data_IF_447707400675
#
_entry.id   IF_447707400675
#
_cell.length_a   1.000
_cell.length_b   1.000
_cell.length_c   1.000
_cell.angle_alpha   90.00
_cell.angle_beta   90.00
_cell.angle_gamma   90.00
#
_symmetry.space_group_name_H-M   'P 1'
#
loop_
_entity.id
_entity.type
_entity.pdbx_description
1 polymer ?
#
# COMPACT_ATOMS: atom_id res chain seq x y z
N UNK A 1 -14.99 -9.31 1.32
CA UNK A 1 -14.17 -8.98 -0.09
C UNK A 1 -13.87 -7.42 0.14
N UNK A 2 -14.79 -6.61 1.25
CA UNK A 2 -13.98 -5.15 1.65
C UNK A 2 -12.86 -5.45 2.17
N UNK A 3 -12.25 -5.88 2.96
CA UNK A 3 -11.33 -6.18 3.72
C UNK A 3 -10.23 -6.29 3.24
N UNK A 4 -10.08 -7.15 1.92
CA UNK A 4 -8.64 -7.97 1.21
C UNK A 4 -8.26 -6.24 0.78
N UNK A 5 -8.91 -5.06 0.44
CA UNK A 5 -8.18 -4.08 -0.22
C UNK A 5 -7.66 -3.18 0.58
N UNK A 6 -7.78 -3.35 1.82
CA UNK A 6 -7.06 -2.46 2.89
C UNK A 6 -5.78 -3.38 3.58
N UNK A 7 -5.43 -4.08 2.98
CA UNK A 7 -3.92 -5.51 3.16
C UNK A 7 -2.78 -4.44 2.85
N UNK A 8 -1.91 -4.26 3.41
CA UNK A 8 -1.03 -3.48 4.23
C UNK A 8 -0.61 -2.56 3.43
N UNK A 9 -1.48 -1.87 2.84
CA UNK A 9 -0.77 -0.84 1.89
C UNK A 9 -1.40 0.35 2.66
N UNK A 10 -2.08 0.47 3.76
CA UNK A 10 -2.54 1.51 4.55
C UNK A 10 -1.58 2.01 5.68
N UNK A 11 -0.83 0.95 5.79
CA UNK A 11 0.22 1.39 6.83
C UNK A 11 2.17 1.22 6.46
N UNK A 12 2.22 0.75 4.99
CA UNK A 12 3.66 0.76 4.82
C UNK A 12 4.15 2.24 3.92
N UNK A 13 3.31 3.22 3.87
CA UNK A 13 3.43 4.77 3.92
C UNK A 13 3.11 5.59 4.50
N UNK A 14 3.62 6.07 5.59
CA UNK A 14 3.30 6.40 6.39
C UNK A 14 3.05 8.22 6.56
N UNK A 15 4.22 8.57 5.67
CA UNK A 15 4.25 10.02 5.03
C UNK A 15 3.91 10.52 4.17
N UNK A 16 3.54 11.93 3.72
CA UNK A 16 3.12 12.64 2.48
C UNK A 16 4.18 12.26 1.72
N UNK A 17 5.40 12.04 1.66
CA UNK A 17 6.67 11.92 0.60
C UNK A 17 6.63 10.56 0.23
N UNK A 18 6.11 9.34 0.61
CA UNK A 18 5.68 7.69 0.27
C UNK A 18 4.95 7.87 -0.76
N UNK A 19 4.12 9.02 -0.77
CA UNK A 19 3.02 9.07 -2.31
C UNK A 19 3.64 9.39 -3.38
N UNK A 20 4.67 10.40 -3.13
CA UNK A 20 5.66 10.80 -4.52
C UNK A 20 6.32 9.53 -4.92
N UNK A 21 6.63 8.72 -4.13
CA UNK A 21 7.17 7.44 -4.40
C UNK A 21 6.01 6.36 -4.92
N UNK A 22 4.98 6.00 -5.03
CA UNK A 22 4.10 5.47 -5.00
C UNK A 22 3.24 6.01 -6.49
N UNK A 23 3.72 6.24 -7.60
CA UNK A 23 3.34 6.71 -8.87
C UNK A 23 3.20 5.69 -10.13
N UNK A 24 2.29 5.97 -10.50
CA UNK A 24 2.04 5.12 -11.54
C UNK A 24 3.38 5.02 -12.88
N UNK A 25 3.95 4.15 -13.15
CA UNK A 25 4.85 4.18 -14.51
C UNK A 25 6.12 4.36 -13.83
N UNK A 26 6.49 3.95 -12.78
CA UNK A 26 7.79 3.92 -11.86
C UNK A 26 7.82 2.78 -10.98
N UNK A 27 8.97 2.31 -10.49
CA UNK A 27 9.44 1.29 -9.98
C UNK A 27 8.46 0.51 -9.16
N UNK A 28 8.04 1.72 -7.82
CA UNK A 28 7.36 1.22 -7.13
C UNK A 28 6.13 0.76 -7.18
N UNK A 29 5.29 -0.39 -6.65
CA UNK A 29 4.24 -0.90 -6.92
C UNK A 29 2.80 -0.23 -6.73
N UNK A 30 1.70 0.30 -6.92
CA UNK A 30 0.94 1.34 -6.93
C UNK A 30 -0.63 0.28 -7.21
N UNK A 31 -0.26 -0.95 -7.98
CA UNK A 31 -1.63 -1.85 -7.65
C UNK A 31 -1.84 -2.91 -6.60
N UNK A 32 -2.77 -3.34 -6.65
CA UNK A 32 -2.95 -4.38 -5.56
C UNK A 32 -2.90 -5.59 -6.07
N UNK A 33 -2.26 -6.32 -6.51
CA UNK A 33 -1.91 -7.98 -7.16
C UNK A 33 -0.87 -8.39 -7.10
N UNK A 34 -0.52 -9.67 -6.97
CA UNK A 34 0.51 -10.73 -6.54
C UNK A 34 0.59 -11.74 -7.61
N UNK A 35 2.30 -11.76 -8.09
CA UNK A 35 3.03 -12.49 -9.06
C UNK A 35 4.24 -13.27 -8.42
N UNK A 36 4.76 -13.86 -9.39
CA UNK A 36 5.77 -14.69 -8.81
C UNK A 36 7.16 -14.07 -9.79
N UNK A 37 7.26 -13.80 -11.05
CA UNK A 37 8.48 -12.41 -11.85
C UNK A 37 7.71 -11.30 -12.27
N UNK A 38 6.78 -11.11 -11.80
CA UNK A 38 6.31 -9.49 -12.21
C UNK A 38 6.88 -8.47 -10.90
N UNK A 39 7.67 -7.58 -11.47
CA UNK A 39 8.39 -6.62 -10.65
C UNK A 39 6.68 -5.58 -10.62
N UNK A 40 5.93 -5.58 -10.97
CA UNK A 40 5.01 -3.80 -11.13
C UNK A 40 4.09 -4.87 -9.96
N UNK A 41 3.91 -6.11 -9.75
CA UNK A 41 3.05 -6.48 -8.48
C UNK A 41 3.06 -5.65 -7.00
N UNK A 42 2.30 -5.80 -6.37
CA UNK A 42 2.31 -5.20 -5.01
C UNK A 42 3.19 -6.14 -4.11
N UNK A 43 2.36 -7.95 -4.16
CA UNK A 43 3.47 -8.85 -3.55
C UNK A 43 4.07 -9.78 -4.72
N UNK A 44 4.88 -10.22 -4.38
CA UNK A 44 6.13 -11.24 -4.86
C UNK A 44 6.49 -12.27 -4.81
N UNK A 45 6.04 -13.80 -5.27
CA UNK A 45 6.23 -14.95 -4.44
C UNK A 45 7.48 -15.12 -5.31
N UNK A 46 8.94 -15.15 -5.36
CA UNK A 46 10.02 -15.06 -6.01
C UNK A 46 10.03 -16.74 -6.27
N UNK A 47 10.61 -17.18 -7.17
CA UNK A 47 10.86 -18.49 -7.86
C UNK A 47 11.85 -19.04 -7.59
N UNK A 48 11.95 -20.34 -6.67
CA UNK A 48 13.26 -20.84 -6.11
C UNK A 48 13.76 -21.92 -7.05
N UNK A 49 15.37 -21.98 -6.54
CA UNK A 49 15.72 -23.23 -7.50
C UNK A 49 15.29 -24.37 -6.68
N UNK A 50 15.12 -25.39 -7.44
CA UNK A 50 14.82 -27.37 -6.83
C UNK A 50 16.08 -27.05 -5.83
N UNK A 51 15.86 -28.16 -4.86
CA UNK A 51 16.83 -28.21 -3.28
C UNK A 51 16.96 -27.13 -2.86
N UNK A 52 16.20 -26.01 -2.54
CA UNK A 52 16.21 -24.76 -2.08
C UNK A 52 14.84 -24.24 -1.70
N UNK A 53 13.98 -25.22 -1.54
CA UNK A 53 12.67 -24.63 -0.73
C UNK A 53 12.75 -24.07 0.75
N UNK A 54 13.63 -24.02 1.21
CA UNK A 54 13.80 -23.14 2.24
C UNK A 54 13.84 -21.51 2.23
N UNK A 55 14.13 -21.53 0.70
CA UNK A 55 14.73 -19.56 0.20
C UNK A 55 13.14 -18.85 -0.08
N UNK A 56 12.10 -20.32 -0.09
CA UNK A 56 10.68 -19.69 -0.02
C UNK A 56 10.31 -18.59 0.25
N UNK A 57 9.70 -17.58 0.11
CA UNK A 57 9.46 -16.22 0.53
C UNK A 57 8.01 -15.31 0.02
N UNK A 58 7.29 -14.56 0.51
CA UNK A 58 6.89 -13.26 0.32
C UNK A 58 7.19 -12.19 0.51
N UNK A 59 7.41 -11.68 -0.76
CA UNK A 59 7.66 -10.06 -0.57
C UNK A 59 7.07 -8.74 -0.84
N UNK A 60 6.77 -8.23 -0.14
CA UNK A 60 5.52 -6.88 0.39
C UNK A 60 6.41 -5.57 -0.48
N UNK A 61 6.24 -4.86 -1.25
CA UNK A 61 7.05 -4.33 -2.19
C UNK A 61 6.14 -2.60 -1.87
N UNK A 62 5.73 -2.78 -1.39
CA UNK A 62 5.26 -1.11 -1.17
C UNK A 62 5.67 -0.57 0.30
N UNK A 63 6.03 -1.03 1.46
CA UNK A 63 6.34 -0.57 2.49
C UNK A 63 7.42 0.58 2.22
N UNK A 64 7.31 1.73 3.08
CA UNK A 64 8.26 2.85 2.77
C UNK A 64 9.53 2.52 3.77
N UNK A 65 10.73 3.04 3.38
CA UNK A 65 11.76 2.76 4.53
C UNK A 65 11.54 2.96 5.62
N UNK A 66 10.77 4.54 5.75
CA UNK A 66 10.56 5.55 6.99
C UNK A 66 9.15 4.98 7.74
N UNK A 67 8.78 3.62 7.48
CA UNK A 67 7.64 3.80 7.98
C UNK A 67 7.92 2.82 9.54
N UNK A 68 7.24 2.90 10.74
CA UNK A 68 7.77 2.52 12.04
C UNK A 68 7.03 0.82 11.76
N UNK A 69 8.63 0.06 11.68
CA UNK A 69 8.50 -0.80 11.46
C UNK A 69 7.98 -2.17 12.30
N UNK A 70 7.89 -1.88 13.45
CA UNK A 70 6.86 -2.42 14.71
C UNK A 70 5.69 -2.56 14.16
N UNK A 71 4.88 -1.53 13.90
CA UNK A 71 3.33 -1.17 14.02
C UNK A 71 3.44 -1.95 12.01
N UNK A 72 4.18 -1.72 11.30
CA UNK A 72 3.95 -2.40 10.06
C UNK A 72 3.98 -3.90 10.13
N UNK A 73 4.56 -4.48 10.75
CA UNK A 73 5.01 -6.18 11.04
C UNK A 73 3.56 -6.44 11.71
N UNK A 74 3.35 -5.76 12.75
CA UNK A 74 2.35 -6.02 13.62
C UNK A 74 0.64 -6.42 12.42
N UNK A 75 0.47 -5.17 11.87
CA UNK A 75 -0.24 -5.15 10.77
C UNK A 75 -0.35 -6.06 9.86
N UNK A 76 0.90 -6.24 9.21
CA UNK A 76 1.11 -7.63 8.08
C UNK A 76 0.92 -9.19 8.67
N UNK A 77 1.75 -9.50 9.35
CA UNK A 77 1.34 -10.90 10.15
C UNK A 77 -0.15 -11.33 10.67
N UNK A 78 -0.76 -9.58 11.69
CA UNK A 78 -2.27 -9.85 11.94
C UNK A 78 -2.91 -10.21 10.18
N UNK A 79 -3.07 -9.35 9.26
CA UNK A 79 -3.71 -9.88 7.96
C UNK A 79 -3.09 -11.17 6.97
N UNK A 80 -2.00 -11.66 7.20
CA UNK A 80 -1.69 -12.92 7.14
C UNK A 80 -2.70 -13.84 8.15
N UNK A 81 -2.32 -13.78 9.23
CA UNK A 81 -2.88 -14.89 10.19
C UNK A 81 -4.62 -14.97 9.62
N UNK A 82 -5.51 -13.46 9.76
CA UNK A 82 -6.75 -13.34 9.04
C UNK A 82 -7.09 -14.08 7.61
N UNK A 83 -6.42 -13.71 6.72
CA UNK A 83 -6.26 -14.90 5.45
C UNK A 83 -6.07 -15.64 5.56
N UNK A 84 -5.12 -16.79 6.21
CA UNK A 84 -5.36 -18.07 6.69
C UNK A 84 -6.35 -18.49 7.03
N UNK A 85 -7.02 -17.91 8.26
CA UNK A 85 -7.78 -18.49 9.38
C UNK A 85 -9.28 -18.67 8.58
N UNK A 86 -9.67 -17.50 8.05
CA UNK A 86 -10.44 -17.43 6.71
C UNK A 86 -11.06 -17.88 5.34
N UNK A 87 -9.18 -18.62 5.21
CA UNK A 87 -9.23 -19.21 3.90
C UNK A 87 -9.62 -18.72 2.86
N UNK A 88 -9.00 -17.31 2.91
CA UNK A 88 -9.33 -16.71 1.42
C UNK A 88 -8.71 -17.19 0.27
N UNK A 89 -9.19 -17.07 -0.92
CA UNK A 89 -8.92 -17.96 -1.96
C UNK A 89 -8.30 -17.15 -2.80
N UNK A 90 -6.69 -17.61 -3.41
CA UNK A 90 -5.86 -16.37 -4.00
C UNK A 90 -6.36 -16.48 -5.38
N UNK A 91 -6.40 -15.38 -5.44
CA UNK A 91 -6.62 -14.53 -7.18
C UNK A 91 -5.94 -15.34 -8.07
N UNK A 92 -5.71 -15.06 -9.15
CA UNK A 92 -4.77 -15.39 -10.23
C UNK A 92 -3.87 -14.34 -10.43
N UNK A 93 -2.19 -15.05 -10.15
CA UNK A 93 -1.07 -14.31 -10.53
C UNK A 93 -1.11 -13.14 -11.74
N UNK A 94 -0.83 -12.08 -11.61
CA UNK A 94 -0.89 -11.38 -12.56
C UNK A 94 0.96 -10.81 -12.96
N UNK A 95 0.89 -12.02 -14.12
CA UNK A 95 2.64 -11.73 -14.41
C UNK A 95 2.72 -11.04 -15.96
N UNK A 96 1.44 -10.55 -16.14
CA UNK A 96 1.72 -9.39 -17.08
C UNK A 96 2.02 -7.97 -16.37
N UNK A 97 2.52 -7.02 -17.50
CA UNK A 97 2.77 -5.62 -16.83
C UNK A 97 1.32 -4.85 -16.89
N UNK A 98 1.44 -4.61 -15.27
CA UNK A 98 0.26 -4.27 -15.20
C UNK A 98 0.09 -2.77 -15.41
N UNK A 99 1.44 -1.99 -15.78
CA UNK A 99 1.54 -0.61 -15.87
C UNK A 99 1.06 -0.25 -17.37
N UNK A 100 0.86 -1.22 -18.25
CA UNK A 100 0.55 -1.67 -19.83
C UNK A 100 -0.85 -1.78 -19.59
N UNK A 101 -1.39 -1.81 -18.96
CA UNK A 101 -2.84 -2.24 -18.72
C UNK A 101 -4.01 -0.98 -18.75
N UNK A 102 -4.59 -0.83 -19.52
CA UNK A 102 -5.37 -0.19 -19.36
C UNK A 102 -6.71 -0.26 -18.11
N UNK A 103 -7.72 1.04 -17.69
CA UNK A 103 -8.27 1.20 -16.50
C UNK A 103 -9.30 -0.54 -16.48
N UNK A 104 -9.91 -0.32 -17.17
CA UNK A 104 -11.02 -1.49 -18.35
C UNK A 104 -10.44 -2.85 -17.62
N UNK A 105 -9.28 -3.46 -18.59
CA UNK A 105 -8.08 -4.36 -18.33
C UNK A 105 -8.36 -4.89 -16.97
N UNK A 106 -7.65 -3.50 -15.77
CA UNK A 106 -7.22 -3.65 -14.46
C UNK A 106 -8.56 -3.89 -13.46
N UNK A 107 -9.93 -3.34 -14.35
CA UNK A 107 -10.89 -3.79 -13.60
C UNK A 107 -11.68 -5.06 -13.83
N UNK A 108 -11.13 -5.54 -14.96
CA UNK A 108 -11.23 -7.06 -15.32
C UNK A 108 -11.06 -7.87 -14.61
N UNK A 109 -9.65 -7.94 -14.36
CA UNK A 109 -8.94 -8.48 -13.35
C UNK A 109 -8.55 -8.39 -11.56
N UNK A 110 -9.78 -7.08 -11.63
CA UNK A 110 -10.08 -6.70 -10.54
C UNK A 110 -8.93 -6.49 -9.42
N UNK A 111 -7.75 -5.92 -10.68
CA UNK A 111 -6.76 -5.20 -9.90
C UNK A 111 -7.21 -3.25 -9.46
N UNK A 112 -6.84 -3.20 -7.97
CA UNK A 112 -7.41 -1.96 -7.63
C UNK A 112 -5.65 -1.40 -7.56
N UNK A 113 -5.88 0.33 -7.17
CA UNK A 113 -5.05 1.03 -6.82
C UNK A 113 -4.79 1.40 -5.37
N UNK A 114 -3.87 1.05 -5.21
CA UNK A 114 -3.12 2.09 -3.36
C UNK A 114 -3.71 3.34 -3.79
N UNK A 115 -3.72 3.95 -2.13
CA UNK A 115 -4.19 5.50 -2.21
C UNK A 115 -2.89 6.19 -2.91
N UNK A 116 -3.42 7.17 -3.73
CA UNK A 116 -2.44 8.13 -4.30
C UNK A 116 -2.04 9.40 -3.60
N UNK A 117 -2.68 9.68 -1.95
CA UNK A 117 -2.22 10.48 -1.22
C UNK A 117 -2.32 10.06 0.11
N UNK A 118 -1.38 10.64 1.72
CA UNK A 118 -1.99 10.23 2.60
C UNK A 118 -3.25 10.49 3.26
N UNK A 119 -4.05 11.44 2.52
CA UNK A 119 -5.44 11.81 2.76
C UNK A 119 -5.87 10.57 2.37
N UNK A 120 -5.82 10.03 1.33
CA UNK A 120 -6.65 8.92 1.10
C UNK A 120 -6.17 7.42 1.97
N UNK A 121 -5.38 7.47 2.00
CA UNK A 121 -4.72 6.26 2.63
C UNK A 121 -5.90 6.39 4.19
N UNK A 122 -5.36 7.58 5.04
CA UNK A 122 -6.22 8.15 5.82
C UNK A 122 -7.97 7.54 6.16
N UNK A 123 -8.11 7.93 5.45
CA UNK A 123 -9.90 7.72 5.24
C UNK A 123 -9.88 6.13 5.17
N UNK A 124 -9.23 5.24 3.98
CA UNK A 124 -9.25 4.23 4.18
C UNK A 124 -8.68 3.46 5.25
N UNK A 125 -7.91 4.21 6.02
CA UNK A 125 -7.71 3.33 7.27
C UNK A 125 -8.31 3.51 8.51
N UNK A 126 -9.10 4.18 8.61
CA UNK A 126 -10.40 4.52 10.21
C UNK A 126 -11.60 3.60 9.32
N UNK A 127 -11.92 3.39 7.90
CA UNK A 127 -12.88 2.71 7.86
C UNK A 127 -12.39 1.09 7.88
N UNK A 128 -11.17 0.47 8.52
CA UNK A 128 -10.30 -0.83 8.78
C UNK A 128 -10.55 -1.48 9.99
N UNK A 129 -11.54 -2.34 10.08
CA UNK A 129 -11.77 -3.15 10.97
C UNK A 129 -10.44 -3.82 11.58
N UNK A 130 -10.03 -4.65 10.66
CA UNK A 130 -8.63 -4.89 10.89
C UNK A 130 -7.48 -4.66 11.26
N UNK A 131 -7.43 -3.02 10.84
CA UNK A 131 -6.35 -2.29 11.04
C UNK A 131 -6.77 -2.03 12.55
N UNK A 132 -7.83 -1.91 12.89
CA UNK A 132 -8.02 -1.69 14.59
C UNK A 132 -7.71 -2.61 15.03
N UNK A 133 -8.16 -4.02 14.97
CA UNK A 133 -8.02 -4.79 15.84
C UNK A 133 -6.20 -5.25 15.72
N UNK A 134 -5.71 -4.89 14.76
CA UNK A 134 -4.04 -5.47 14.72
C UNK A 134 -3.91 -4.35 15.72
N UNK A 135 -3.78 -3.01 15.73
CA UNK A 135 -3.13 -2.09 16.83
C UNK A 135 -3.50 -1.96 17.85
N UNK A 136 -5.39 -2.59 18.33
CA UNK A 136 -5.41 -2.01 19.47
C UNK A 136 -6.33 -0.63 19.16
N UNK A 137 -7.51 -0.23 20.29
CA UNK A 137 -8.18 0.92 19.98
C UNK A 137 -7.05 2.00 20.37
N UNK A 138 -6.65 1.88 21.74
CA UNK A 138 -5.46 3.00 21.92
C UNK A 138 -4.22 3.58 20.72
N UNK A 139 -3.34 2.43 20.16
CA UNK A 139 -2.70 2.87 19.26
C UNK A 139 -3.21 3.24 17.76
N UNK A 140 -4.33 2.62 17.57
CA UNK A 140 -5.38 2.96 16.09
C UNK A 140 -5.60 4.12 16.34
N UNK A 141 -6.12 4.64 16.92
CA UNK A 141 -6.72 5.79 17.39
C UNK A 141 -6.06 7.41 17.58
N UNK A 142 -4.24 6.98 17.93
CA UNK A 142 -3.49 7.95 18.38
C UNK A 142 -2.82 8.05 17.03
N UNK A 143 -2.16 6.72 15.90
CA UNK A 143 -1.95 6.73 14.83
C UNK A 143 -2.71 7.96 13.38
N UNK A 144 -4.09 7.34 13.99
CA UNK A 144 -5.04 8.00 13.07
C UNK A 144 -4.88 9.78 13.09
N UNK A 145 -4.98 9.91 14.22
CA UNK A 145 -5.35 11.26 14.92
C UNK A 145 -3.63 12.20 14.37
N UNK A 146 -2.47 11.57 14.37
CA UNK A 146 -1.07 12.11 14.50
C UNK A 146 -1.15 12.08 12.40
N UNK A 147 -1.41 11.20 12.24
CA UNK A 147 -1.51 11.30 10.38
C UNK A 147 -2.40 12.36 9.68
N UNK A 148 -3.93 12.34 10.33
CA UNK A 148 -4.66 13.85 10.54
C UNK A 148 -3.55 15.22 10.29
N UNK A 149 -3.08 15.18 11.61
CA UNK A 149 -2.52 16.13 11.91
C UNK A 149 -1.06 16.71 10.73
N UNK A 150 -0.52 15.72 10.45
CA UNK A 150 0.66 15.61 9.65
C UNK A 150 0.19 15.99 8.17
N UNK A 151 -0.82 15.38 7.75
CA UNK A 151 -1.76 15.86 6.44
C UNK A 151 -1.90 17.28 6.50
N UNK A 152 -3.12 17.83 7.38
CA UNK A 152 -3.41 19.01 7.52
C UNK A 152 -2.05 20.18 7.79
N UNK A 153 -0.66 19.97 8.36
CA UNK A 153 0.32 20.53 8.60
C UNK A 153 0.59 21.06 7.10
N UNK A 154 0.84 19.67 5.86
CA UNK A 154 1.39 19.47 4.98
C UNK A 154 0.49 20.25 3.87
N UNK A 155 -0.74 20.04 3.74
CA UNK A 155 -1.69 20.66 3.10
C UNK A 155 -1.76 22.40 2.60
N UNK A 156 -1.07 22.45 3.76
CA UNK A 156 -1.32 24.21 3.88
C UNK A 156 -0.36 24.98 3.55
N UNK A 157 0.90 24.37 3.69
CA UNK A 157 2.06 24.76 3.17
C UNK A 157 2.34 24.98 1.34
N UNK A 158 2.50 26.06 1.57
CA UNK A 158 2.43 26.59 -0.07
C UNK A 158 4.74 26.16 -0.64
N UNK A 159 4.50 25.05 -1.62
CA UNK A 159 5.65 24.92 -1.99
C UNK A 159 6.09 25.20 -3.25
N UNK A 160 7.45 25.62 -3.19
CA UNK A 160 8.58 26.16 -4.20
C UNK A 160 7.86 25.85 -5.90
N UNK A 161 7.19 24.24 -6.33
CA UNK A 161 6.59 24.41 -6.95
C UNK A 161 5.68 25.52 -7.59
N UNK A 162 4.51 25.81 -6.03
CA UNK A 162 3.48 26.61 -6.73
C UNK A 162 4.31 28.43 -6.82
N UNK A 163 5.09 28.65 -5.93
CA UNK A 163 5.51 29.72 -6.42
C UNK A 163 6.28 30.35 -7.60
N UNK A 164 7.17 28.85 -8.05
CA UNK A 164 7.60 29.32 -9.27
C UNK A 164 6.53 29.49 -10.54
N UNK A 165 5.33 28.48 -10.83
CA UNK A 165 4.86 28.54 -11.43
C UNK A 165 3.17 29.61 -11.29
N UNK A 166 2.82 29.78 -10.39
CA UNK A 166 2.08 30.68 -10.34
C UNK A 166 2.30 32.34 -9.71
N UNK A 167 2.90 32.63 -8.94
CA UNK A 167 3.34 33.74 -8.90
C UNK A 167 3.57 35.07 -9.63
N UNK A 168 4.24 34.65 -11.11
CA UNK A 168 4.46 35.47 -12.11
C UNK A 168 3.03 35.44 -12.89
N UNK A 169 1.96 34.77 -12.46
CA UNK A 169 0.43 35.14 -13.44
C UNK A 169 -0.29 36.16 -12.52
N UNK A 170 0.29 36.59 -11.57
CA UNK A 170 -0.31 37.57 -10.27
C UNK A 170 0.23 38.91 -10.77
#
# INVERSE_FOLDING_TARGET
HRDLHSFPTRRSSDLVNSYKRLVPGYEAPVYVSWARANRSALVRVPLYKPGKEAATRCELRCPDPACNPYLAFAVMISAGLKGIEAKFELRIPTEEDIFEMNETERAAHGITSLPGSLAQAIELAEGSSMLKEALGDHVFEKFIANKKLEWDMYRTQVHQYELDKYLPLL
#
